data_IF_827621988034
#
_entry.id   IF_827621988034
#
_cell.length_a   1.000
_cell.length_b   1.000
_cell.length_c   1.000
_cell.angle_alpha   90.00
_cell.angle_beta   90.00
_cell.angle_gamma   90.00
#
_symmetry.space_group_name_H-M   'P 1'
#
loop_
_entity.id
_entity.type
_entity.pdbx_description
1 polymer ?
#
# COMPACT_ATOMS: atom_id res chain seq x y z
N UNK A 1 -16.87 -8.41 -12.66
CA UNK A 1 -16.29 -9.60 -12.67
C UNK A 1 -16.64 -9.44 -10.92
N UNK A 2 -17.01 -10.32 -10.33
CA UNK A 2 -17.49 -11.11 -9.09
C UNK A 2 -15.57 -11.16 -8.29
N UNK A 3 -15.22 -11.02 -7.91
CA UNK A 3 -14.03 -11.52 -6.51
C UNK A 3 -14.83 -12.40 -5.86
N UNK A 4 -14.13 -13.62 -5.25
CA UNK A 4 -14.81 -14.52 -4.50
C UNK A 4 -13.48 -14.12 -3.14
N UNK A 5 -12.33 -13.44 -3.76
CA UNK A 5 -11.06 -13.33 -2.15
C UNK A 5 -10.38 -12.08 -3.40
N UNK A 6 -9.82 -11.45 -2.35
CA UNK A 6 -8.59 -10.58 -2.64
C UNK A 6 -7.14 -11.36 -2.56
N UNK A 7 -6.48 -11.23 -2.99
CA UNK A 7 -4.98 -11.85 -3.27
C UNK A 7 -4.37 -10.62 -3.23
N UNK A 8 -3.60 -10.64 -1.26
CA UNK A 8 -2.53 -9.63 -0.96
C UNK A 8 -1.21 -9.84 -0.86
N UNK A 9 -0.26 -8.97 -0.92
CA UNK A 9 1.34 -9.27 -0.38
C UNK A 9 1.57 -8.05 0.17
N UNK A 10 2.17 -8.41 1.21
CA UNK A 10 3.26 -7.21 2.11
C UNK A 10 4.39 -7.73 1.69
N UNK A 11 5.26 -6.36 0.93
CA UNK A 11 6.60 -6.26 0.65
C UNK A 11 7.48 -5.16 1.18
N UNK A 12 8.78 -5.63 2.10
CA UNK A 12 9.80 -4.59 2.17
C UNK A 12 10.43 -4.86 0.50
N UNK A 13 10.50 -3.28 -0.05
CA UNK A 13 11.51 -3.84 -1.01
C UNK A 13 12.71 -2.92 -1.19
N UNK A 14 13.05 -2.12 0.14
CA UNK A 14 14.33 -1.91 0.02
C UNK A 14 14.46 -1.08 -0.91
N UNK A 15 13.75 0.14 -1.25
CA UNK A 15 14.24 1.03 -2.73
C UNK A 15 13.65 0.58 -3.63
N UNK A 16 12.56 1.63 -4.31
CA UNK A 16 12.50 1.10 -5.69
C UNK A 16 12.97 2.33 -6.87
N UNK A 17 13.80 2.75 -6.50
CA UNK A 17 14.81 3.81 -7.27
C UNK A 17 15.66 3.34 -8.43
N UNK A 18 15.46 1.88 -8.14
CA UNK A 18 16.80 1.10 -9.32
C UNK A 18 15.54 0.56 -9.86
N UNK A 19 15.27 0.25 -11.16
CA UNK A 19 14.53 0.33 -12.42
C UNK A 19 14.18 -1.56 -12.25
N UNK A 20 15.44 -2.13 -11.98
CA UNK A 20 15.20 -3.79 -12.06
C UNK A 20 14.45 -3.85 -10.47
N UNK A 21 14.68 -3.27 -9.46
CA UNK A 21 13.63 -3.71 -8.46
C UNK A 21 11.98 -3.42 -8.78
N UNK A 22 11.92 -2.35 -10.00
CA UNK A 22 10.44 -2.14 -9.96
C UNK A 22 9.73 -3.09 -10.80
N UNK A 23 10.48 -3.73 -12.05
CA UNK A 23 10.39 -4.89 -12.70
C UNK A 23 10.19 -6.02 -11.50
N UNK A 24 11.15 -6.64 -10.70
CA UNK A 24 10.90 -7.65 -10.08
C UNK A 24 9.59 -7.47 -9.22
N UNK A 25 9.40 -6.09 -8.14
CA UNK A 25 8.00 -6.42 -7.78
C UNK A 25 6.76 -6.21 -8.88
N UNK A 26 6.99 -5.95 -10.00
CA UNK A 26 6.02 -5.77 -10.91
C UNK A 26 5.56 -7.45 -11.32
N UNK A 27 6.49 -8.32 -11.38
CA UNK A 27 6.72 -9.47 -12.19
C UNK A 27 6.08 -10.20 -10.84
N UNK A 28 6.50 -10.16 -9.56
CA UNK A 28 5.76 -10.59 -8.29
C UNK A 28 4.69 -10.79 -8.18
N UNK A 29 4.00 -9.36 -7.99
CA UNK A 29 2.62 -9.29 -8.20
C UNK A 29 1.71 -10.18 -9.39
N UNK A 30 2.10 -9.42 -10.48
CA UNK A 30 1.99 -10.23 -11.92
C UNK A 30 1.63 -11.74 -11.43
N UNK A 31 3.21 -12.80 -11.63
CA UNK A 31 2.63 -14.12 -11.60
C UNK A 31 2.21 -14.93 -10.20
N UNK A 32 2.09 -13.91 -9.55
CA UNK A 32 1.52 -14.23 -8.28
C UNK A 32 -0.08 -14.16 -8.27
N UNK A 33 -0.59 -13.40 -9.44
CA UNK A 33 -2.15 -12.60 -9.23
C UNK A 33 -2.14 -12.10 -7.96
N UNK A 34 -2.04 -10.79 -7.44
CA UNK A 34 -1.86 -10.24 -6.22
C UNK A 34 -2.57 -9.09 -7.14
N UNK A 35 -3.64 -8.88 -5.93
CA UNK A 35 -4.70 -7.96 -6.27
C UNK A 35 -4.33 -6.03 -5.63
N UNK A 36 -4.05 -6.94 -4.20
CA UNK A 36 -3.55 -5.46 -3.88
C UNK A 36 -1.86 -5.97 -2.91
N UNK A 37 -0.97 -5.18 -3.45
CA UNK A 37 0.41 -5.42 -2.80
C UNK A 37 0.53 -4.03 -1.22
N UNK A 38 1.06 -4.64 -0.43
CA UNK A 38 1.54 -3.03 0.71
C UNK A 38 2.59 -3.17 0.41
N UNK A 39 3.49 -1.99 0.27
CA UNK A 39 4.99 -1.82 -0.01
C UNK A 39 5.32 -1.05 0.82
N UNK A 40 6.58 -1.22 1.47
CA UNK A 40 7.75 -0.34 2.21
C UNK A 40 8.93 -0.02 2.04
N UNK A 41 9.21 0.94 2.21
CA UNK A 41 10.82 1.16 1.97
C UNK A 41 11.02 1.52 0.50
N UNK A 42 9.73 2.04 0.04
CA UNK A 42 10.57 3.09 -1.28
C UNK A 42 11.29 3.78 -1.66
N UNK A 43 11.59 4.52 -1.02
CA UNK A 43 12.75 5.54 -0.50
C UNK A 43 12.41 6.54 -2.39
N UNK A 44 11.47 6.75 -2.49
CA UNK A 44 11.23 7.53 -3.24
C UNK A 44 11.52 9.37 -3.44
N UNK A 45 11.86 9.98 -4.01
CA UNK A 45 11.61 11.56 -4.10
C UNK A 45 10.40 11.63 -4.70
N UNK A 46 9.84 12.92 -3.96
CA UNK A 46 9.03 13.73 -4.57
C UNK A 46 8.21 13.78 -5.85
N UNK A 47 9.88 13.51 -6.62
CA UNK A 47 9.48 13.90 -8.40
C UNK A 47 9.73 12.62 -9.01
N UNK A 48 9.55 11.98 -8.15
CA UNK A 48 9.59 10.72 -8.98
C UNK A 48 8.34 10.03 -9.54
N UNK A 49 8.08 9.84 -10.67
CA UNK A 49 6.80 9.03 -11.01
C UNK A 49 6.42 7.73 -11.27
N UNK A 50 6.23 6.85 -10.65
CA UNK A 50 6.19 5.36 -10.95
C UNK A 50 4.98 5.03 -11.77
N UNK A 51 5.00 4.54 -12.71
CA UNK A 51 3.75 3.84 -14.00
C UNK A 51 4.13 2.12 -13.55
N UNK A 52 3.20 0.89 -13.01
CA UNK A 52 3.77 0.04 -13.32
C UNK A 52 2.67 -0.20 -13.78
N UNK A 53 2.75 -0.98 -14.84
CA UNK A 53 1.80 -1.12 -15.81
C UNK A 53 0.74 -2.53 -15.48
N UNK A 54 -0.63 -1.91 -15.22
CA UNK A 54 -2.02 -2.77 -14.65
C UNK A 54 -2.01 -2.69 -13.34
N UNK A 55 -1.50 -1.52 -12.35
CA UNK A 55 -1.51 -1.34 -11.49
C UNK A 55 -1.15 0.30 -11.11
N UNK A 56 -2.26 0.41 -9.86
CA UNK A 56 -2.49 1.68 -9.51
C UNK A 56 -1.61 1.99 -8.23
N UNK A 57 -0.39 2.56 -8.01
CA UNK A 57 0.83 2.99 -7.03
C UNK A 57 -0.15 4.23 -6.18
N UNK A 58 -0.02 3.81 -5.18
CA UNK A 58 -0.80 5.02 -4.18
C UNK A 58 0.47 5.03 -2.81
N UNK A 59 1.31 6.17 -3.23
CA UNK A 59 2.10 6.60 -2.30
C UNK A 59 2.16 7.56 -1.38
N UNK A 60 2.56 7.27 0.00
CA UNK A 60 3.15 8.18 0.57
C UNK A 60 4.28 8.73 0.78
N UNK A 61 4.35 10.33 0.33
CA UNK A 61 5.25 10.97 -0.04
C UNK A 61 6.15 11.28 1.59
N UNK A 62 6.62 10.38 2.25
CA UNK A 62 7.80 10.41 3.10
C UNK A 62 9.22 10.18 2.83
N UNK A 63 9.91 10.61 3.68
CA UNK A 63 11.60 10.25 3.79
C UNK A 63 11.44 8.49 3.36
N UNK A 64 11.15 7.74 4.26
CA UNK A 64 11.01 6.25 3.75
C UNK A 64 10.49 5.67 2.56
N UNK A 65 9.01 6.39 2.54
CA UNK A 65 8.06 6.03 1.37
C UNK A 65 6.96 4.92 1.77
N UNK A 66 5.72 4.50 1.77
CA UNK A 66 4.83 3.02 2.16
C UNK A 66 3.90 3.69 0.69
N UNK A 67 3.91 2.23 0.03
CA UNK A 67 2.48 2.88 -0.78
C UNK A 67 1.51 1.73 -0.99
N UNK A 68 0.62 1.50 -1.57
CA UNK A 68 -0.31 0.35 -1.84
C UNK A 68 -0.36 0.37 -3.14
N UNK A 69 -0.07 -0.83 -4.05
CA UNK A 69 -0.29 -1.49 -5.10
C UNK A 69 -1.48 -1.83 -5.11
N UNK A 70 -2.55 -1.53 -6.32
CA UNK A 70 -3.84 -1.81 -6.30
C UNK A 70 -3.97 -2.14 -7.81
N UNK A 71 -4.51 -3.54 -8.43
CA UNK A 71 -4.85 -3.70 -9.63
C UNK A 71 -5.21 -2.64 -9.95
N UNK A 72 -5.65 -2.54 -11.39
CA UNK A 72 -6.53 -1.41 -12.07
C UNK A 72 -7.75 -1.99 -12.04
N UNK A 73 -7.93 -3.56 -11.97
CA UNK A 73 -9.76 -3.83 -12.33
C UNK A 73 -10.50 -3.33 -10.70
N UNK A 74 -9.45 -2.83 -9.59
CA UNK A 74 -10.43 -3.41 -8.27
C UNK A 74 -10.26 -1.80 -8.47
N UNK A 75 -11.71 -1.42 -7.84
CA UNK A 75 -12.22 0.05 -7.11
C UNK A 75 -11.99 0.29 -6.07
N UNK A 76 -11.11 1.48 -5.77
CA UNK A 76 -10.81 1.77 -4.52
C UNK A 76 -10.98 3.38 -4.65
N UNK A 77 -11.40 3.95 -3.20
CA UNK A 77 -10.61 5.24 -2.92
C UNK A 77 -9.59 5.44 -2.16
N UNK A 78 -8.77 6.37 -2.20
CA UNK A 78 -7.77 6.93 -1.49
C UNK A 78 -8.19 7.54 0.11
N UNK A 79 -7.73 7.10 1.01
CA UNK A 79 -7.92 7.52 2.58
C UNK A 79 -7.15 8.40 3.35
N UNK A 80 -7.22 9.77 4.04
CA UNK A 80 -6.21 10.00 4.27
C UNK A 80 -6.89 10.19 6.27
N UNK A 81 -5.69 9.31 7.11
CA UNK A 81 -5.86 9.00 8.40
C UNK A 81 -5.83 10.20 9.37
N UNK A 82 -5.21 11.11 8.42
CA UNK A 82 -4.98 12.28 9.32
C UNK A 82 -3.54 12.17 10.15
N UNK A 83 -3.17 12.93 11.34
CA UNK A 83 -2.15 12.87 12.28
C UNK A 83 -1.70 11.37 13.15
N UNK A 84 -0.75 10.95 12.25
CA UNK A 84 -0.18 9.59 12.84
C UNK A 84 1.59 9.89 13.02
N UNK A 85 1.67 9.15 13.78
CA UNK A 85 3.05 8.96 14.38
C UNK A 85 3.68 8.25 13.57
N UNK A 86 3.48 7.39 12.58
CA UNK A 86 4.17 6.51 11.40
C UNK A 86 3.80 6.68 10.13
N UNK A 87 4.45 6.29 9.26
CA UNK A 87 4.15 6.48 7.67
C UNK A 87 3.32 5.76 7.14
N UNK A 88 2.37 5.90 6.60
CA UNK A 88 1.02 5.40 6.07
C UNK A 88 0.62 5.99 4.59
N UNK A 89 0.21 4.82 3.95
CA UNK A 89 -0.68 4.75 2.69
C UNK A 89 -1.90 3.81 3.03
N UNK A 90 -2.91 4.87 2.39
CA UNK A 90 -4.65 3.77 3.10
C UNK A 90 -5.41 4.15 2.14
N UNK A 91 -6.11 3.12 1.69
CA UNK A 91 -6.97 2.88 0.94
C UNK A 91 -8.36 2.33 1.38
N UNK A 92 -9.55 2.97 0.61
CA UNK A 92 -10.95 1.69 0.83
C UNK A 92 -11.52 1.14 -0.30
N UNK A 93 -11.52 0.00 0.03
CA UNK A 93 -12.31 -1.01 -1.31
C UNK A 93 -13.16 -1.39 -1.29
N UNK A 94 -14.65 -1.50 -2.04
CA UNK A 94 -15.82 -1.83 -2.04
C UNK A 94 -15.65 -3.22 -2.66
N UNK A 95 -16.74 -4.34 -2.24
CA UNK A 95 -16.62 -5.58 -3.35
C UNK A 95 -17.57 -6.25 -2.70
N UNK A 96 -19.08 -6.61 -2.79
CA UNK A 96 -19.65 -7.33 -2.97
C UNK A 96 -19.41 -9.01 -2.41
N UNK A 97 -20.12 -9.34 -1.52
CA UNK A 97 -19.93 -10.42 -0.93
C UNK A 97 -20.85 -11.38 -0.42
N UNK A 98 -21.32 -12.47 -0.85
CA UNK A 98 -22.40 -12.99 -0.73
C UNK A 98 -24.09 -11.87 -1.07
N UNK A 99 -23.87 -11.03 -1.79
CA UNK A 99 -24.80 -10.01 -1.97
C UNK A 99 -24.95 -8.69 -1.68
N UNK A 100 -23.95 -8.79 -0.57
CA UNK A 100 -24.06 -7.29 0.43
C UNK A 100 -22.59 -6.34 0.17
N UNK A 101 -22.77 -5.44 -0.13
CA UNK A 101 -21.53 -4.42 -0.22
C UNK A 101 -21.19 -4.29 0.92
N UNK A 102 -19.57 -4.82 1.05
CA UNK A 102 -18.59 -4.38 1.82
C UNK A 102 -17.33 -3.45 1.97
N UNK A 103 -17.55 -2.82 2.54
CA UNK A 103 -16.20 -1.70 2.57
C UNK A 103 -14.83 -1.89 3.28
N UNK A 104 -13.67 -2.16 3.13
CA UNK A 104 -12.79 -2.66 3.60
C UNK A 104 -11.88 -1.48 3.91
N UNK A 105 -11.09 -1.01 4.83
CA UNK A 105 -10.27 -0.17 4.58
C UNK A 105 -8.70 -0.87 4.95
N UNK A 106 -7.56 -0.58 3.64
CA UNK A 106 -6.41 -1.23 3.45
C UNK A 106 -5.50 -0.29 4.08
N UNK A 107 -4.57 -0.56 4.37
CA UNK A 107 -2.91 0.37 4.50
C UNK A 107 -2.04 -0.62 4.83
N UNK A 108 -0.92 0.42 3.98
CA UNK A 108 0.50 -0.36 4.16
C UNK A 108 1.10 0.78 5.28
N UNK A 109 1.62 0.22 6.36
CA UNK A 109 2.71 1.25 7.26
C UNK A 109 3.87 1.04 7.71
N UNK A 110 4.72 1.69 8.23
CA UNK A 110 6.28 1.81 8.35
C UNK A 110 6.22 2.58 9.57
N UNK A 111 6.70 1.89 10.88
CA UNK A 111 7.02 2.16 11.69
C UNK A 111 8.90 2.21 12.13
N UNK A 112 9.38 3.17 12.17
CA UNK A 112 10.85 3.04 12.14
C UNK A 112 11.51 2.38 13.24
N UNK A 113 12.31 1.56 13.75
CA UNK A 113 12.26 0.89 14.90
C UNK A 113 13.13 1.61 16.11
N UNK A 114 13.78 2.60 15.47
CA UNK A 114 14.36 3.92 16.57
C UNK A 114 13.91 4.96 16.38
N UNK A 115 11.97 4.98 16.05
CA UNK A 115 11.36 6.19 16.03
C UNK A 115 11.51 6.81 17.49
N UNK A 116 11.41 7.83 18.15
CA UNK A 116 11.43 8.34 19.11
C UNK A 116 10.13 8.12 20.19
N UNK A 117 9.03 8.54 19.04
CA UNK A 117 7.66 8.42 19.57
C UNK A 117 6.50 6.73 19.52
N UNK A 118 7.36 6.34 18.71
CA UNK A 118 6.72 5.58 18.40
C UNK A 118 5.45 4.31 19.85
N UNK A 119 5.84 4.18 20.90
CA UNK A 119 4.86 4.36 22.00
C UNK A 119 3.85 5.02 22.46
N UNK A 120 3.94 6.71 21.87
CA UNK A 120 2.98 7.40 21.92
C UNK A 120 2.15 6.93 21.00
N UNK A 121 2.38 7.17 19.63
CA UNK A 121 2.11 6.63 18.91
C UNK A 121 1.39 5.42 18.38
N UNK A 122 1.19 4.66 19.20
CA UNK A 122 0.79 3.40 19.37
C UNK A 122 -0.23 3.83 20.00
N UNK A 123 -0.40 4.46 21.00
CA UNK A 123 -1.27 4.20 22.48
C UNK A 123 -2.24 5.53 21.98
N UNK A 124 -2.13 6.20 20.67
CA UNK A 124 -3.56 7.21 20.00
C UNK A 124 -4.00 6.23 19.36
N UNK A 125 -3.61 5.05 19.21
CA UNK A 125 -4.56 4.40 17.69
C UNK A 125 -5.68 3.86 18.63
N UNK A 126 -6.71 3.79 18.14
CA UNK A 126 -7.92 3.17 18.95
C UNK A 126 -7.76 1.69 18.46
N UNK A 127 -8.33 1.25 19.66
CA UNK A 127 -8.56 -0.18 19.33
C UNK A 127 -9.68 -0.92 18.36
#
# INVERSE_FOLDING_TARGET
MTHRFLKLLTYNVRSLVDTSRRVELLNTMFYNSIDIGFIQECHLNKNVRINLKGYNFIYENSRIGVAVMIKDSVKYNRVNIGDIHFFGSFISVEFKLNNVLKKILFGSIYIPCNFPRIHDGLNKIPD
#
